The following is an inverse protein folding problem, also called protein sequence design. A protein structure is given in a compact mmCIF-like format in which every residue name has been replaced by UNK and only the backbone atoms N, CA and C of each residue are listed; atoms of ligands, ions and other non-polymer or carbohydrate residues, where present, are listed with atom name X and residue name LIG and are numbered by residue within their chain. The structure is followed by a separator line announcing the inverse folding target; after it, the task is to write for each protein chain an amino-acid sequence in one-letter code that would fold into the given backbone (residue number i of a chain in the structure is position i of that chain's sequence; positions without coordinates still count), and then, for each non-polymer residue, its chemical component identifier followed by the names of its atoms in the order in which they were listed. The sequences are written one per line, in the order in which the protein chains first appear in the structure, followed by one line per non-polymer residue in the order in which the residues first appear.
data_IF_110266029388
#
_entry.id   IF_110266029388
#
_cell.length_a   1.000
_cell.length_b   1.000
_cell.length_c   1.000
_cell.angle_alpha   90.00
_cell.angle_beta   90.00
_cell.angle_gamma   90.00
#
_symmetry.space_group_name_H-M   'P 1'
#
loop_
_entity.id
_entity.type
_entity.pdbx_description
1 polymer ?
#
# COMPACT_ATOMS: atom_id res chain seq x y z
N UNK A 1 -20.23 -18.81 -38.51
CA UNK A 1 -21.27 -17.88 -38.04
C UNK A 1 -20.99 -17.01 -36.47
N UNK A 2 -19.78 -17.43 -36.34
CA UNK A 2 -18.70 -16.33 -35.12
C UNK A 2 -17.82 -15.46 -35.47
N UNK A 3 -18.28 -14.35 -36.19
CA UNK A 3 -17.15 -13.39 -36.67
C UNK A 3 -17.75 -12.29 -36.64
N UNK A 4 -19.09 -11.50 -36.26
CA UNK A 4 -19.78 -10.84 -36.04
C UNK A 4 -19.95 -9.61 -34.69
N UNK A 5 -19.11 -10.75 -33.66
CA UNK A 5 -19.73 -10.27 -32.27
C UNK A 5 -18.70 -8.94 -31.62
N UNK A 6 -16.95 -9.00 -32.34
CA UNK A 6 -16.17 -8.75 -31.64
C UNK A 6 -16.45 -7.54 -32.07
N UNK A 7 -16.56 -6.69 -33.16
CA UNK A 7 -16.92 -5.77 -33.00
C UNK A 7 -17.54 -4.45 -32.36
N UNK A 8 -18.84 -5.05 -32.18
CA UNK A 8 -19.75 -3.65 -31.37
C UNK A 8 -19.23 -3.90 -30.02
N UNK A 9 -18.54 -4.71 -29.30
CA UNK A 9 -18.06 -4.55 -28.18
C UNK A 9 -16.59 -3.33 -28.09
N UNK A 10 -15.69 -3.70 -29.08
CA UNK A 10 -15.12 -2.55 -28.97
C UNK A 10 -15.53 -1.17 -29.51
N UNK A 11 -16.40 -1.40 -30.15
CA UNK A 11 -16.97 0.39 -30.75
C UNK A 11 -17.77 1.21 -29.18
N UNK A 12 -18.20 0.42 -28.36
CA UNK A 12 -18.66 0.54 -27.26
C UNK A 12 -17.90 0.97 -26.71
N UNK A 13 -16.76 0.61 -26.24
CA UNK A 13 -15.53 0.84 -25.52
C UNK A 13 -15.29 2.11 -25.95
N UNK A 14 -14.95 2.44 -27.49
CA UNK A 14 -14.28 3.51 -27.96
C UNK A 14 -15.44 4.66 -27.83
N UNK A 15 -16.81 4.78 -27.95
CA UNK A 15 -17.57 5.37 -27.92
C UNK A 15 -17.77 6.22 -26.39
N UNK A 16 -17.59 5.40 -25.10
CA UNK A 16 -17.42 5.43 -24.01
C UNK A 16 -16.17 6.48 -23.76
N UNK A 17 -15.19 6.08 -24.08
CA UNK A 17 -14.37 6.12 -23.64
C UNK A 17 -13.97 8.27 -24.61
N UNK A 18 -14.32 8.18 -25.98
CA UNK A 18 -14.80 9.06 -26.41
C UNK A 18 -15.93 10.70 -25.97
N UNK A 19 -16.61 9.87 -25.22
CA UNK A 19 -18.04 10.64 -24.49
C UNK A 19 -17.33 11.38 -22.85
N UNK A 20 -16.08 10.27 -22.37
CA UNK A 20 -15.92 11.07 -21.04
C UNK A 20 -14.92 11.72 -21.64
N UNK A 21 -13.86 11.80 -22.27
CA UNK A 21 -13.07 12.64 -22.83
C UNK A 21 -13.65 14.11 -23.35
N UNK A 22 -14.89 13.63 -23.94
CA UNK A 22 -15.69 14.95 -24.23
C UNK A 22 -16.79 15.93 -23.03
N UNK A 23 -16.62 14.90 -22.05
CA UNK A 23 -17.12 15.79 -21.21
C UNK A 23 -15.94 16.19 -20.55
N UNK A 24 -15.20 15.80 -20.11
CA UNK A 24 -14.13 16.18 -19.45
C UNK A 24 -13.91 17.33 -20.23
N UNK A 25 -13.44 17.67 -21.18
CA UNK A 25 -13.17 19.21 -22.25
C UNK A 25 -14.54 20.21 -21.89
N UNK A 26 -15.64 19.48 -21.93
CA UNK A 26 -16.62 20.43 -21.62
C UNK A 26 -16.56 21.05 -20.13
N UNK A 27 -16.15 20.20 -19.54
CA UNK A 27 -15.76 20.90 -17.72
C UNK A 27 -15.16 21.84 -17.46
N UNK A 28 -13.68 21.39 -18.34
CA UNK A 28 -12.79 22.44 -18.22
C UNK A 28 -12.87 23.35 -18.95
N UNK A 29 -13.78 23.96 -20.03
CA UNK A 29 -13.97 25.14 -20.73
C UNK A 29 -15.07 25.47 -19.58
N UNK A 30 -16.21 25.05 -18.98
CA UNK A 30 -16.59 26.28 -18.18
C UNK A 30 -16.63 26.77 -16.63
N UNK A 31 -15.36 26.29 -16.78
CA UNK A 31 -14.63 26.64 -14.79
C UNK A 31 -13.80 27.73 -14.92
N UNK A 32 -13.76 28.93 -15.79
CA UNK A 32 -12.64 29.96 -16.03
C UNK A 32 -13.66 31.34 -16.30
N UNK A 33 -14.28 31.74 -14.99
CA UNK A 33 -14.56 33.70 -15.06
C UNK A 33 -13.38 34.07 -15.62
N UNK A 34 -12.93 34.85 -16.06
CA UNK A 34 -11.82 35.83 -16.21
C UNK A 34 -12.13 36.50 -14.70
N UNK A 35 -11.65 37.29 -13.53
CA UNK A 35 -12.14 38.16 -12.97
C UNK A 35 -11.15 38.47 -11.60
N UNK A 36 -10.06 39.33 -12.19
CA UNK A 36 -9.03 40.06 -11.05
C UNK A 36 -9.78 40.93 -10.05
N UNK A 37 -9.63 41.13 -8.90
CA UNK A 37 -9.48 42.02 -7.88
C UNK A 37 -10.29 41.97 -6.89
N UNK A 38 -9.10 41.84 -5.40
CA UNK A 38 -9.15 42.60 -4.40
C UNK A 38 -9.66 42.03 -3.08
N UNK A 39 -8.87 42.53 -2.22
CA UNK A 39 -9.06 42.58 -0.79
C UNK A 39 -9.55 41.57 0.48
N UNK A 40 -8.88 41.81 1.38
CA UNK A 40 -9.00 42.22 2.68
C UNK A 40 -9.32 41.58 4.16
N UNK A 41 -8.48 41.04 4.56
CA UNK A 41 -8.62 40.80 6.16
C UNK A 41 -9.91 40.64 6.98
N UNK A 42 -10.08 39.23 7.82
CA UNK A 42 -11.17 39.73 8.87
C UNK A 42 -11.33 38.27 9.95
N UNK A 43 -10.55 38.77 10.96
CA UNK A 43 -10.92 37.00 11.84
C UNK A 43 -12.21 37.45 12.84
N UNK A 44 -12.44 36.46 13.31
CA UNK A 44 -12.89 36.20 14.30
C UNK A 44 -14.23 35.33 14.79
N UNK A 45 -14.12 34.67 15.71
CA UNK A 45 -14.49 33.85 16.68
C UNK A 45 -16.55 33.61 16.57
N UNK A 46 -16.77 32.42 16.70
CA UNK A 46 -17.39 31.67 17.82
C UNK A 46 -18.76 30.55 17.85
N UNK A 47 -18.67 29.54 18.33
CA UNK A 47 -19.54 28.66 18.91
C UNK A 47 -20.60 28.50 18.03
N UNK A 48 -20.89 26.82 18.39
CA UNK A 48 -21.59 26.13 19.43
C UNK A 48 -22.58 25.10 18.36
N UNK A 49 -22.51 24.00 18.42
CA UNK A 49 -23.85 23.04 18.68
C UNK A 49 -23.52 21.42 18.77
N UNK A 50 -23.77 20.77 19.86
CA UNK A 50 -23.18 19.34 20.25
C UNK A 50 -24.19 18.50 18.91
N UNK A 51 -22.98 17.15 18.51
CA UNK A 51 -23.90 16.26 17.46
C UNK A 51 -22.54 15.07 17.86
N UNK A 52 -22.42 14.05 18.90
CA UNK A 52 -21.32 13.17 19.10
C UNK A 52 -21.61 12.15 18.59
N UNK A 53 -21.39 12.40 17.09
CA UNK A 53 -20.78 11.05 16.38
C UNK A 53 -19.73 10.59 16.44
N UNK A 54 -18.80 9.61 16.97
CA UNK A 54 -17.96 8.98 16.74
C UNK A 54 -17.46 8.83 15.48
N UNK A 55 -16.28 10.33 15.40
CA UNK A 55 -15.14 10.12 14.19
C UNK A 55 -14.26 9.55 14.87
N UNK A 56 -13.67 8.41 14.70
CA UNK A 56 -12.74 7.61 14.77
C UNK A 56 -10.86 8.23 14.24
N UNK A 57 -11.22 9.81 14.17
CA UNK A 57 -10.25 10.16 13.76
C UNK A 57 -8.76 10.25 15.12
N UNK A 58 -9.21 9.63 15.73
CA UNK A 58 -7.86 9.44 16.78
C UNK A 58 -6.46 8.92 16.24
N UNK A 59 -5.73 9.28 15.83
CA UNK A 59 -4.39 9.27 15.60
C UNK A 59 -3.56 9.09 16.52
N UNK A 60 -2.78 7.40 16.78
CA UNK A 60 -2.16 6.84 17.66
C UNK A 60 -1.38 7.71 18.59
N UNK A 61 -1.91 7.95 19.26
CA UNK A 61 -1.34 8.45 20.67
C UNK A 61 -1.03 7.31 21.63
N UNK A 62 0.41 7.37 21.73
CA UNK A 62 1.06 6.67 22.45
C UNK A 62 0.58 6.20 23.60
N UNK A 63 -0.31 5.14 24.31
CA UNK A 63 -0.74 5.02 25.84
C UNK A 63 0.43 4.71 26.56
N UNK A 64 0.41 5.16 27.93
CA UNK A 64 1.26 4.94 28.62
C UNK A 64 1.66 3.60 28.83
N UNK A 65 1.04 2.09 28.36
CA UNK A 65 1.65 1.26 27.89
C UNK A 65 2.47 1.24 27.34
N UNK A 66 2.96 1.75 26.13
CA UNK A 66 3.41 1.35 24.97
C UNK A 66 3.01 0.79 24.23
N UNK A 67 1.99 0.27 23.99
CA UNK A 67 0.77 -0.27 22.91
C UNK A 67 0.35 0.98 22.25
N UNK A 68 0.69 1.11 20.44
CA UNK A 68 0.05 1.58 19.77
C UNK A 68 -1.59 1.05 19.40
N UNK A 69 -2.22 1.93 19.14
CA UNK A 69 -3.77 1.58 19.01
C UNK A 69 -4.01 2.30 17.51
N UNK A 70 -3.55 0.33 16.74
CA UNK A 70 -4.04 0.09 15.51
C UNK A 70 -5.93 0.66 15.33
N UNK A 71 -5.88 1.26 14.07
CA UNK A 71 -7.12 1.62 13.59
C UNK A 71 -8.06 0.12 13.42
N UNK A 72 -9.51 0.23 13.50
CA UNK A 72 -10.28 -0.89 13.19
C UNK A 72 -9.66 -2.00 12.17
N UNK A 73 -9.37 -1.56 10.97
CA UNK A 73 -9.04 -2.71 9.99
C UNK A 73 -8.07 -3.55 10.14
N UNK A 74 -6.45 -2.77 10.76
CA UNK A 74 -5.70 -3.11 11.51
C UNK A 74 -5.70 -4.40 12.26
N UNK A 75 -6.10 -3.74 13.24
CA UNK A 75 -7.17 -4.97 14.63
C UNK A 75 -7.48 -5.94 13.84
N UNK A 76 -8.93 -5.79 13.13
CA UNK A 76 -9.62 -6.86 12.15
C UNK A 76 -8.72 -7.70 11.31
N UNK A 77 -7.39 -7.71 10.71
CA UNK A 77 -6.56 -8.08 10.04
C UNK A 77 -5.46 -8.99 11.12
N UNK A 78 -5.02 -7.97 12.03
CA UNK A 78 -4.40 -8.63 13.00
C UNK A 78 -4.79 -10.33 13.75
N UNK A 79 -6.52 -9.61 14.07
CA UNK A 79 -7.24 -10.84 15.45
C UNK A 79 -7.42 -11.74 14.08
N UNK A 80 -7.71 -12.12 12.91
CA UNK A 80 -8.43 -12.96 11.93
C UNK A 80 -7.00 -13.71 11.36
N UNK A 81 -6.26 -13.11 11.29
CA UNK A 81 -4.38 -13.54 10.40
C UNK A 81 -4.96 -13.03 8.92
N UNK A 82 -5.32 -12.25 8.14
CA UNK A 82 -5.87 -11.81 7.04
C UNK A 82 -6.63 -10.63 6.77
N UNK A 83 -6.24 -10.21 5.48
CA UNK A 83 -7.45 -8.64 5.28
C UNK A 83 -8.81 -9.31 5.26
N UNK A 84 -10.05 -8.21 5.52
CA UNK A 84 -10.98 -8.62 5.10
C UNK A 84 -12.11 -7.66 4.24
N UNK A 85 -13.22 -7.55 3.38
CA UNK A 85 -14.07 -6.84 2.99
C UNK A 85 -14.87 -6.55 3.84
N UNK A 86 -14.99 -5.60 4.82
CA UNK A 86 -16.16 -4.92 5.54
C UNK A 86 -16.70 -4.43 5.43
N UNK A 87 -17.45 -5.23 3.61
CA UNK A 87 -18.54 -4.03 3.27
C UNK A 87 -19.74 -4.15 4.38
N UNK A 88 -20.50 -3.50 4.24
CA UNK A 88 -22.00 -3.10 5.12
C UNK A 88 -21.56 -2.73 6.51
N UNK A 89 -20.14 -2.95 7.16
CA UNK A 89 -19.71 -3.00 8.27
C UNK A 89 -19.12 -1.87 8.48
N UNK A 90 -18.68 -0.87 7.17
CA UNK A 90 -17.72 0.24 7.48
C UNK A 90 -18.70 1.12 5.94
N UNK A 91 -18.70 2.44 6.45
CA UNK A 91 -19.18 3.45 5.73
C UNK A 91 -17.67 4.83 5.08
N UNK A 92 -16.97 4.58 3.90
CA UNK A 92 -16.11 5.40 4.13
C UNK A 92 -16.71 7.05 3.25
N UNK A 93 -16.13 7.76 3.74
CA UNK A 93 -16.56 9.29 3.45
C UNK A 93 -15.25 9.87 3.39
N UNK A 94 -15.68 10.72 2.37
CA UNK A 94 -14.21 11.88 1.06
C UNK A 94 -14.12 12.61 2.75
N UNK A 95 -12.31 12.72 3.08
CA UNK A 95 -11.91 13.74 3.81
C UNK A 95 -11.82 15.21 3.01
N UNK A 96 -12.39 15.87 3.20
CA UNK A 96 -12.50 16.96 2.36
C UNK A 96 -11.01 18.01 2.61
N UNK A 97 -10.30 18.00 4.32
CA UNK A 97 -9.18 18.41 4.48
C UNK A 97 -7.77 17.57 4.47
N UNK A 98 -8.31 16.85 3.62
CA UNK A 98 -7.41 15.90 3.26
C UNK A 98 -6.31 16.65 2.15
N UNK A 99 -5.22 16.69 2.55
CA UNK A 99 -3.84 17.99 2.12
C UNK A 99 -2.91 16.74 1.29
N UNK A 100 -2.71 16.64 -0.07
CA UNK A 100 -1.79 15.49 -0.57
C UNK A 100 -0.06 15.77 -0.78
N UNK A 101 -0.26 17.05 -0.30
CA UNK A 101 1.33 17.76 -0.69
C UNK A 101 2.06 17.70 0.53
N UNK A 102 1.00 17.85 1.93
CA UNK A 102 1.43 16.84 3.07
C UNK A 102 1.91 15.62 3.41
N UNK A 103 2.31 15.14 2.21
CA UNK A 103 2.25 13.41 2.24
C UNK A 103 3.79 13.32 0.93
N UNK A 104 4.00 11.62 0.91
CA UNK A 104 5.16 11.17 -0.14
C UNK A 104 4.91 11.41 -0.97
N UNK A 105 3.30 11.26 -1.38
CA UNK A 105 2.82 11.98 -2.77
C UNK A 105 3.07 13.15 -3.35
N UNK A 106 3.49 14.11 -2.82
CA UNK A 106 4.02 15.67 -3.35
C UNK A 106 4.34 15.53 -4.55
N UNK A 107 5.21 14.92 -4.48
CA UNK A 107 6.06 14.52 -5.80
C UNK A 107 5.54 13.65 -7.39
N UNK A 108 3.91 13.66 -6.55
CA UNK A 108 3.25 13.33 -8.41
C UNK A 108 2.73 14.64 -8.77
N UNK A 109 2.69 14.69 -9.95
CA UNK A 109 2.80 15.95 -10.83
C UNK A 109 1.90 16.00 -11.89
N UNK A 110 1.25 15.11 -11.81
CA UNK A 110 0.16 14.96 -12.94
C UNK A 110 -1.24 15.34 -12.41
N UNK A 111 -2.11 16.05 -12.38
CA UNK A 111 -3.17 16.56 -12.01
C UNK A 111 -4.29 15.04 -11.88
N UNK A 112 -4.28 14.81 -12.48
CA UNK A 112 -4.96 13.21 -12.65
C UNK A 112 -4.89 11.92 -11.50
N UNK A 113 -3.43 11.76 -11.71
CA UNK A 113 -2.67 11.22 -10.29
C UNK A 113 -2.99 11.84 -8.64
N UNK A 114 -2.51 13.22 -8.35
CA UNK A 114 -2.83 13.90 -7.65
C UNK A 114 -4.52 13.69 -7.25
N UNK A 115 -5.64 13.74 -8.19
CA UNK A 115 -7.32 13.47 -7.50
C UNK A 115 -7.30 12.43 -7.22
N UNK A 116 -6.79 10.92 -8.12
CA UNK A 116 -6.74 9.92 -7.70
C UNK A 116 -6.51 9.65 -6.57
N UNK A 117 -5.28 9.95 -5.98
CA UNK A 117 -4.45 9.80 -4.82
C UNK A 117 -5.13 10.40 -4.14
N UNK A 118 -6.00 11.61 -3.59
CA UNK A 118 -6.39 12.23 -2.76
C UNK A 118 -8.04 11.54 -2.73
N UNK A 119 -8.91 11.10 -3.71
CA UNK A 119 -9.77 10.29 -3.29
C UNK A 119 -9.44 8.94 -2.75
N UNK A 120 -8.43 8.73 -2.84
CA UNK A 120 -7.99 6.90 -2.05
C UNK A 120 -7.65 7.02 -0.78
N UNK A 121 -6.98 8.33 -0.49
CA UNK A 121 -5.56 8.02 0.74
C UNK A 121 -6.65 9.37 1.66
N UNK A 122 -7.48 10.24 1.57
CA UNK A 122 -8.48 11.12 1.88
C UNK A 122 -9.86 10.98 2.16
N UNK A 123 -9.81 9.75 2.78
CA UNK A 123 -11.03 8.96 3.45
C UNK A 123 -10.90 8.94 5.04
N UNK A 124 -12.45 8.84 5.50
CA UNK A 124 -12.79 8.75 7.14
C UNK A 124 -13.25 7.43 6.96
N UNK A 125 -12.73 6.76 8.15
CA UNK A 125 -13.46 5.29 7.84
C UNK A 125 -14.64 5.36 9.10
N UNK A 126 -15.84 4.95 9.27
CA UNK A 126 -17.11 4.80 10.16
C UNK A 126 -17.49 3.77 10.47
N UNK A 127 -17.14 2.94 11.46
CA UNK A 127 -17.63 1.35 11.49
C UNK A 127 -19.02 1.51 12.51
N UNK A 128 -19.64 0.56 11.97
CA UNK A 128 -20.72 -0.14 12.89
C UNK A 128 -20.23 -0.51 14.25
N UNK A 129 -21.20 -0.30 14.85
CA UNK A 129 -20.61 -0.16 17.05
C UNK A 129 -20.41 -1.75 17.01
N UNK A 130 -21.54 -2.92 16.44
CA UNK A 130 -21.63 -4.28 16.04
C UNK A 130 -20.03 -4.78 15.55
N UNK A 131 -19.57 -4.24 14.02
CA UNK A 131 -18.44 -4.60 13.97
C UNK A 131 -17.22 -3.91 14.63
N UNK A 132 -17.04 -2.84 15.55
CA UNK A 132 -16.22 -2.10 16.30
C UNK A 132 -15.94 -2.99 17.22
N UNK A 133 -17.23 -3.78 18.52
CA UNK A 133 -17.41 -4.63 19.55
C UNK A 133 -16.29 -5.83 18.99
N UNK A 134 -17.15 -6.41 18.00
CA UNK A 134 -16.61 -7.58 17.59
C UNK A 134 -15.36 -8.03 17.14
N UNK A 135 -14.82 -7.08 16.56
CA UNK A 135 -12.97 -6.56 16.05
C UNK A 135 -12.31 -6.41 17.32
N UNK A 136 -12.93 -5.73 17.89
CA UNK A 136 -11.81 -4.81 19.23
C UNK A 136 -12.30 -6.09 20.69
N UNK A 137 -13.07 -7.35 20.60
CA UNK A 137 -13.09 -8.52 21.88
C UNK A 137 -11.95 -9.52 20.78
N UNK A 138 -11.88 -9.54 19.48
CA UNK A 138 -11.37 -10.72 18.89
C UNK A 138 -9.91 -10.38 18.90
N UNK A 139 -9.41 -8.99 18.89
CA UNK A 139 -7.86 -7.87 19.19
C UNK A 139 -7.62 -8.31 20.24
N UNK A 140 -8.17 -7.88 21.50
CA UNK A 140 -7.68 -8.33 22.76
C UNK A 140 -7.18 -9.83 23.28
N UNK A 141 -7.91 -10.61 22.49
CA UNK A 141 -7.38 -12.13 22.61
C UNK A 141 -6.18 -12.27 22.13
N UNK A 142 -5.51 -11.29 21.52
CA UNK A 142 -4.12 -11.38 20.59
C UNK A 142 -2.77 -11.09 21.25
N UNK A 143 -2.18 -11.41 21.82
CA UNK A 143 -0.66 -11.47 22.83
C UNK A 143 -0.25 -9.99 21.91
N UNK A 144 0.23 -9.50 22.95
CA UNK A 144 1.22 -8.51 22.80
C UNK A 144 2.43 -8.73 21.61
N UNK A 145 3.12 -7.60 20.52
CA UNK A 145 3.59 -8.03 19.69
C UNK A 145 5.12 -8.07 20.67
N UNK A 146 6.59 -8.18 20.55
CA UNK A 146 7.37 -8.06 21.52
C UNK A 146 7.75 -6.51 21.05
N UNK A 147 8.34 -6.04 22.47
CA UNK A 147 8.85 -4.25 22.26
C UNK A 147 10.04 -4.66 21.42
N UNK A 148 10.05 -3.18 20.95
CA UNK A 148 11.19 -2.80 20.12
C UNK A 148 12.39 -1.91 20.86
N UNK A 149 13.39 -2.66 20.56
CA UNK A 149 14.56 -2.30 21.38
C UNK A 149 14.58 -0.55 21.34
N UNK A 150 14.64 0.13 22.41
CA UNK A 150 14.86 1.55 22.37
C UNK A 150 15.85 2.15 21.71
N UNK A 151 17.47 1.62 21.05
CA UNK A 151 18.03 2.08 20.30
C UNK A 151 17.98 2.46 19.03
N UNK A 152 16.83 1.74 18.58
CA UNK A 152 15.90 1.39 17.30
C UNK A 152 15.19 2.88 17.07
N UNK A 153 14.48 3.01 18.70
CA UNK A 153 13.04 3.86 18.50
C UNK A 153 14.05 5.60 18.46
N UNK A 154 15.34 5.54 18.69
CA UNK A 154 15.72 6.67 19.24
C UNK A 154 16.41 6.74 17.71
N UNK A 155 16.89 5.73 16.78
CA UNK A 155 17.71 6.00 15.38
C UNK A 155 16.71 6.24 14.83
N UNK A 156 15.58 5.74 14.44
CA UNK A 156 14.11 5.87 13.82
C UNK A 156 14.02 7.89 13.84
N UNK A 157 13.91 8.01 15.36
CA UNK A 157 13.73 9.42 15.69
C UNK A 157 14.83 10.65 15.46
N UNK A 158 15.67 10.27 15.99
CA UNK A 158 16.83 11.16 15.52
C UNK A 158 17.75 10.89 14.00
N UNK A 159 17.85 9.78 13.79
CA UNK A 159 18.02 9.70 12.41
C UNK A 159 17.65 9.42 11.04
N UNK A 160 16.61 9.31 11.22
CA UNK A 160 15.60 9.16 9.70
C UNK A 160 14.59 10.39 9.90
N UNK A 161 14.87 10.74 8.57
CA UNK A 161 14.16 11.85 7.87
C UNK A 161 12.11 11.44 7.64
N UNK A 162 11.52 11.34 9.05
CA UNK A 162 9.97 11.45 8.53
C UNK A 162 9.16 12.14 8.32
N UNK A 163 9.35 13.74 8.07
CA UNK A 163 9.01 14.51 7.71
C UNK A 163 8.60 14.40 6.73
N UNK A 164 8.70 13.78 5.47
CA UNK A 164 7.24 13.66 4.81
C UNK A 164 6.41 12.85 4.87
N UNK A 165 6.27 12.23 5.88
CA UNK A 165 5.11 11.35 6.41
C UNK A 165 3.83 12.11 5.91
N UNK A 166 2.82 11.57 6.13
CA UNK A 166 1.81 11.84 6.26
C UNK A 166 1.26 12.93 7.44
N UNK A 167 0.94 14.29 7.15
CA UNK A 167 0.98 14.96 8.69
C UNK A 167 0.33 14.61 9.40
N UNK A 168 -0.12 12.99 9.93
CA UNK A 168 -1.06 12.90 10.28
C UNK A 168 -0.90 11.19 11.38
N UNK A 169 0.36 11.02 11.41
CA UNK A 169 1.46 9.97 11.60
C UNK A 169 0.75 8.54 10.75
N UNK A 170 0.56 8.69 9.88
CA UNK A 170 -0.42 7.12 9.42
C UNK A 170 1.24 6.20 8.56
N UNK A 171 2.46 6.72 8.76
CA UNK A 171 3.43 5.90 8.63
C UNK A 171 3.75 4.86 9.55
N UNK A 172 4.35 5.94 10.56
CA UNK A 172 4.19 5.24 11.95
C UNK A 172 3.21 3.64 12.37
N UNK A 173 2.03 4.29 12.10
CA UNK A 173 0.71 3.56 12.46
C UNK A 173 0.86 1.87 11.30
N UNK A 174 1.71 2.40 10.11
CA UNK A 174 1.77 1.36 9.13
C UNK A 174 2.79 0.13 9.77
N UNK A 175 4.16 0.81 10.05
CA UNK A 175 5.18 -0.16 10.71
C UNK A 175 4.65 -0.53 11.62
N UNK A 176 4.34 -0.29 12.48
CA UNK A 176 3.84 -1.20 14.16
C UNK A 176 2.38 -1.80 13.50
N UNK A 177 1.80 -1.62 12.65
CA UNK A 177 0.93 -2.49 11.93
C UNK A 177 1.91 -3.82 11.31
N UNK A 178 2.52 -3.52 9.87
CA UNK A 178 3.68 -4.97 10.08
C UNK A 178 4.25 -5.62 10.50
N UNK A 179 5.09 -5.00 11.67
CA UNK A 179 5.52 -5.42 13.14
C UNK A 179 4.56 -6.44 13.75
N UNK A 180 3.53 -5.92 14.44
CA UNK A 180 2.47 -6.68 15.11
C UNK A 180 1.88 -7.50 14.42
N UNK A 181 1.54 -7.58 13.27
CA UNK A 181 1.59 -8.58 12.09
C UNK A 181 2.44 -10.16 12.03
N UNK A 182 3.00 -9.65 11.76
CA UNK A 182 4.18 -10.41 11.62
C UNK A 182 5.05 -11.23 13.13
N UNK A 183 4.98 -10.07 13.95
CA UNK A 183 5.11 -11.23 15.38
C UNK A 183 3.67 -12.07 15.83
N UNK A 184 2.74 -12.13 15.25
CA UNK A 184 1.57 -13.25 15.61
C UNK A 184 1.89 -14.34 14.27
N UNK A 185 1.54 -13.61 12.97
CA UNK A 185 1.46 -14.30 12.17
C UNK A 185 2.57 -15.21 10.81
N UNK A 186 3.74 -14.36 11.18
CA UNK A 186 5.16 -14.90 10.98
C UNK A 186 6.04 -14.90 12.03
N UNK A 187 5.95 -16.12 12.89
CA UNK A 187 6.63 -16.32 13.90
C UNK A 187 7.91 -16.34 13.88
N UNK A 188 8.17 -17.09 12.70
CA UNK A 188 10.18 -18.24 12.54
C UNK A 188 10.46 -16.73 12.41
N UNK A 189 10.23 -15.40 12.18
CA UNK A 189 11.53 -14.39 11.39
C UNK A 189 11.26 -13.31 12.33
N UNK A 190 12.13 -12.40 12.37
CA UNK A 190 12.11 -11.17 13.10
C UNK A 190 10.90 -10.20 12.86
N UNK A 191 10.41 -9.96 13.49
CA UNK A 191 9.06 -8.81 13.08
C UNK A 191 9.81 -7.38 13.04
N UNK A 192 11.06 -7.27 13.50
CA UNK A 192 11.83 -6.04 13.17
C UNK A 192 12.17 -5.87 11.67
N UNK A 193 12.10 -7.02 10.76
CA UNK A 193 12.57 -6.49 9.62
C UNK A 193 11.05 -5.80 8.91
N UNK A 194 10.07 -6.23 9.58
CA UNK A 194 8.81 -5.13 9.18
C UNK A 194 8.49 -4.30 9.51
N UNK A 195 9.28 -3.60 10.75
CA UNK A 195 8.98 -2.60 11.34
C UNK A 195 10.24 -1.30 10.84
N UNK A 196 10.85 -1.63 10.20
CA UNK A 196 11.97 -1.26 9.46
C UNK A 196 12.56 -1.30 8.09
N UNK A 197 11.26 -2.01 7.37
CA UNK A 197 11.43 -2.50 5.70
C UNK A 197 11.71 -1.08 5.12
N UNK A 198 10.96 0.38 5.41
CA UNK A 198 10.85 1.16 4.61
C UNK A 198 11.62 2.70 5.05
N UNK A 199 12.41 2.35 5.67
CA UNK A 199 13.25 3.48 6.27
C UNK A 199 14.47 3.69 5.31
N UNK A 200 14.70 2.39 4.63
CA UNK A 200 16.01 2.31 3.32
C UNK A 200 15.67 2.82 1.71
N UNK A 201 13.89 3.14 1.94
CA UNK A 201 13.04 3.34 0.81
C UNK A 201 12.00 3.22 1.08
N UNK A 202 10.58 4.25 0.33
CA UNK A 202 9.30 4.03 0.30
C UNK A 202 9.07 3.63 -1.28
N UNK A 203 8.27 3.05 -1.48
CA UNK A 203 6.98 2.88 -3.21
C UNK A 203 7.66 3.75 -3.75
N UNK A 204 8.10 5.30 -3.44
CA UNK A 204 8.71 6.61 -4.60
C UNK A 204 10.10 6.61 -4.22
N UNK A 205 10.46 7.65 -4.35
CA UNK A 205 11.88 8.14 -4.35
C UNK A 205 12.55 9.00 -2.95
N UNK A 206 11.59 8.21 -2.19
CA UNK A 206 11.64 8.95 -0.68
C UNK A 206 12.38 7.69 0.07
N UNK A 207 13.52 8.36 0.68
CA UNK A 207 14.20 7.89 1.60
C UNK A 207 14.42 8.15 3.05
N UNK A 208 13.90 7.87 4.43
CA UNK A 208 13.69 8.47 5.75
C UNK A 208 15.28 7.89 6.34
N UNK A 209 16.03 7.13 5.56
CA UNK A 209 17.52 7.07 5.87
C UNK A 209 18.53 7.51 5.03
N UNK A 210 19.59 8.18 5.30
CA UNK A 210 20.21 8.51 4.62
C UNK A 210 21.59 7.27 4.21
N UNK A 211 22.41 6.79 3.30
CA UNK A 211 23.43 6.49 3.04
C UNK A 211 24.52 6.01 3.95
N UNK A 212 24.95 7.05 4.45
CA UNK A 212 25.89 6.91 5.83
C UNK A 212 25.77 6.79 7.27
N UNK A 213 24.33 6.68 7.39
CA UNK A 213 23.92 5.48 8.21
C UNK A 213 23.77 4.30 8.27
N UNK A 214 24.13 3.59 6.94
CA UNK A 214 23.98 1.76 6.83
C UNK A 214 24.60 1.51 8.15
N UNK A 215 25.48 2.01 8.71
CA UNK A 215 26.90 0.87 9.56
C UNK A 215 26.31 1.45 10.64
N UNK A 216 25.53 2.33 11.32
CA UNK A 216 24.93 2.26 12.61
C UNK A 216 23.49 1.64 12.65
N UNK A 217 22.89 1.29 11.69
CA UNK A 217 21.78 0.59 11.16
C UNK A 217 22.38 -1.33 11.30
N UNK A 218 23.31 -1.38 11.02
CA UNK A 218 23.92 -2.66 11.19
C UNK A 218 24.21 -3.09 12.53
N UNK A 219 24.94 -2.02 13.06
CA UNK A 219 25.55 -2.66 14.00
C UNK A 219 24.47 -2.60 15.22
N UNK A 220 23.08 -2.42 15.10
CA UNK A 220 21.95 -2.76 15.87
C UNK A 220 20.68 -3.76 15.54
N UNK A 221 21.02 -4.41 14.37
CA UNK A 221 20.70 -5.80 13.72
C UNK A 221 21.18 -7.30 13.46
N UNK A 222 20.39 -8.04 13.55
CA UNK A 222 21.34 -9.23 13.22
C UNK A 222 21.74 -9.43 11.59
N UNK A 223 22.07 -10.01 11.16
CA UNK A 223 22.71 -10.00 9.62
C UNK A 223 21.44 -10.59 8.83
N UNK A 224 20.33 -11.15 9.15
CA UNK A 224 19.26 -12.12 9.08
C UNK A 224 18.36 -10.41 8.64
N UNK A 225 18.07 -9.70 9.80
CA UNK A 225 17.25 -8.81 9.47
C UNK A 225 17.27 -7.78 8.82
N UNK A 226 19.16 -7.30 8.83
CA UNK A 226 19.56 -6.06 7.87
C UNK A 226 19.79 -6.94 6.66
N UNK A 227 20.20 -8.18 6.01
CA UNK A 227 19.50 -8.52 4.84
C UNK A 227 18.21 -8.35 4.66
N UNK A 228 17.49 -8.36 4.84
CA UNK A 228 16.24 -8.37 4.66
C UNK A 228 15.35 -6.65 4.42
N UNK A 229 15.63 -5.92 4.92
CA UNK A 229 15.31 -4.89 5.13
C UNK A 229 16.10 -3.84 4.17
N UNK A 230 17.24 -4.60 3.82
CA UNK A 230 17.94 -3.53 2.76
C UNK A 230 17.22 -4.28 1.21
N UNK A 231 16.90 -5.55 1.19
CA UNK A 231 16.21 -6.18 -0.07
C UNK A 231 15.09 -5.65 -0.21
N UNK A 232 14.01 -4.97 0.93
CA UNK A 232 12.65 -4.98 1.12
C UNK A 232 12.29 -4.19 0.20
N UNK A 233 13.05 -2.26 0.04
CA UNK A 233 12.56 -1.50 -1.13
C UNK A 233 12.62 -2.29 -2.97
N UNK A 234 13.58 -2.98 -2.69
CA UNK A 234 14.20 -3.21 -4.18
C UNK A 234 13.47 -4.40 -4.38
N UNK A 235 12.77 -5.38 -3.87
CA UNK A 235 11.58 -6.21 -4.08
C UNK A 235 10.27 -5.60 -4.42
N UNK A 236 9.98 -4.71 -3.87
CA UNK A 236 8.68 -3.82 -3.55
C UNK A 236 9.16 -3.78 -5.39
N UNK A 237 10.13 -2.96 -5.27
CA UNK A 237 10.05 -2.39 -6.88
C UNK A 237 9.75 -3.27 -7.50
N UNK A 238 10.73 -4.49 -7.79
CA UNK A 238 10.73 -5.53 -8.93
C UNK A 238 9.20 -6.32 -9.24
N UNK A 239 8.82 -6.20 -8.31
CA UNK A 239 7.20 -6.73 -7.52
C UNK A 239 6.05 -5.96 -8.62
N UNK A 240 6.43 -4.79 -8.16
CA UNK A 240 5.46 -3.76 -8.66
C UNK A 240 6.17 -3.13 -10.30
N UNK A 241 7.24 -4.03 -10.88
CA UNK A 241 7.44 -3.65 -12.22
C UNK A 241 7.23 -4.89 -12.72
N UNK A 242 6.66 -6.14 -12.41
CA UNK A 242 5.99 -6.99 -12.63
C UNK A 242 6.89 -8.41 -13.80
N UNK A 243 7.79 -7.95 -14.26
CA UNK A 243 8.74 -8.82 -14.96
C UNK A 243 9.05 -9.58 -13.67
N UNK A 244 9.54 -10.00 -12.90
CA UNK A 244 9.59 -11.06 -11.97
C UNK A 244 8.61 -11.77 -11.25
N UNK A 245 7.42 -11.63 -11.32
CA UNK A 245 6.73 -12.43 -11.03
C UNK A 245 6.06 -12.95 -12.21
N UNK A 246 5.88 -12.60 -13.62
CA UNK A 246 5.81 -13.56 -14.59
C UNK A 246 6.93 -14.42 -14.92
N UNK A 247 7.74 -14.11 -14.50
CA UNK A 247 9.40 -15.04 -14.68
C UNK A 247 8.83 -15.70 -13.94
N UNK A 248 8.56 -15.66 -12.36
CA UNK A 248 8.36 -17.09 -11.91
C UNK A 248 7.60 -17.72 -11.84
N UNK A 249 6.47 -17.13 -12.00
CA UNK A 249 4.97 -17.21 -12.72
C UNK A 249 5.27 -18.22 -14.01
N UNK A 250 6.08 -18.33 -15.15
CA UNK A 250 6.92 -18.98 -16.11
C UNK A 250 7.50 -20.34 -16.46
N UNK A 251 8.03 -20.12 -14.57
CA UNK A 251 9.44 -21.30 -14.41
C UNK A 251 8.54 -22.25 -13.14
N UNK A 252 6.89 -22.03 -13.07
CA UNK A 252 6.29 -22.82 -11.74
C UNK A 252 6.88 -23.97 -11.53
N UNK A 253 7.03 -24.85 -12.40
CA UNK A 253 7.84 -25.94 -12.41
C UNK A 253 9.12 -26.90 -11.92
N UNK A 254 9.43 -25.67 -11.24
CA UNK A 254 11.43 -25.66 -11.19
C UNK A 254 11.55 -24.60 -10.39
N UNK A 255 10.79 -24.25 -9.45
CA UNK A 255 10.89 -23.25 -8.22
C UNK A 255 11.76 -24.04 -7.48
N UNK A 256 11.65 -24.96 -6.78
CA UNK A 256 12.39 -26.05 -6.30
C UNK A 256 14.37 -26.14 -6.10
N UNK A 257 14.28 -25.66 -7.88
CA UNK A 257 15.54 -25.59 -8.40
C UNK A 257 16.07 -23.97 -8.58
N UNK A 258 14.95 -23.14 -8.13
CA UNK A 258 15.57 -21.49 -8.07
C UNK A 258 17.09 -22.01 -6.65
N UNK A 259 18.24 -21.36 -7.01
CA UNK A 259 19.10 -20.82 -5.86
C UNK A 259 19.65 -19.57 -5.55
N UNK A 260 19.13 -19.20 -6.47
CA UNK A 260 19.45 -17.22 -5.70
C UNK A 260 18.91 -16.26 -6.67
N UNK A 261 18.41 -15.51 -6.11
CA UNK A 261 18.16 -14.36 -7.07
C UNK A 261 19.16 -13.07 -6.76
N UNK A 262 19.46 -12.39 -7.58
CA UNK A 262 20.70 -11.11 -7.88
C UNK A 262 20.13 -9.71 -8.20
N UNK A 263 19.72 -8.46 -7.52
CA UNK A 263 19.19 -7.26 -7.97
C UNK A 263 20.19 -6.61 -7.27
N UNK A 264 19.75 -5.23 -7.54
CA UNK A 264 20.33 -4.38 -7.32
C UNK A 264 19.58 -3.27 -5.87
N UNK A 265 20.03 -2.67 -4.64
CA UNK A 265 19.62 -1.99 -3.39
C UNK A 265 19.27 -0.70 -4.10
N UNK A 266 17.74 -0.21 -3.66
CA UNK A 266 17.35 0.89 -4.09
C UNK A 266 17.96 2.35 -3.67
N UNK A 267 18.57 2.16 -2.55
CA UNK A 267 19.21 3.12 -1.83
C UNK A 267 20.38 3.78 -2.68
N UNK A 268 21.23 3.09 -3.34
CA UNK A 268 22.80 3.26 -3.60
C UNK A 268 22.56 2.36 -5.18
N UNK A 269 22.08 1.39 -5.78
CA UNK A 269 22.31 0.40 -6.56
C UNK A 269 23.47 -0.54 -6.68
N UNK A 270 23.65 -0.37 -4.90
CA UNK A 270 24.99 -1.17 -4.80
C UNK A 270 24.24 -3.05 -5.28
N UNK A 271 24.96 -3.91 -5.73
CA UNK A 271 24.05 -5.48 -6.28
C UNK A 271 24.02 -6.05 -5.06
N UNK A 272 22.51 -6.79 -4.72
CA UNK A 272 22.59 -7.22 -3.49
C UNK A 272 21.91 -9.08 -4.23
N UNK A 273 22.62 -10.09 -3.09
CA UNK A 273 22.08 -11.23 -3.61
C UNK A 273 20.86 -11.99 -1.97
N UNK A 274 20.30 -12.59 -2.64
CA UNK A 274 19.48 -13.55 -1.86
C UNK A 274 19.61 -14.84 -2.40
N UNK A 275 19.59 -16.01 -1.50
CA UNK A 275 19.65 -17.32 -1.62
C UNK A 275 18.12 -17.46 -1.44
N UNK A 276 17.25 -18.68 -2.34
CA UNK A 276 16.00 -19.38 -2.69
C UNK A 276 15.67 -18.86 -1.46
N UNK A 277 15.77 -19.40 0.11
CA UNK A 277 15.54 -19.23 1.05
C UNK A 277 14.97 -18.15 1.62
N UNK A 278 16.16 -17.31 1.47
CA UNK A 278 15.84 -15.84 1.87
C UNK A 278 15.26 -15.09 0.75
N UNK A 279 15.02 -15.87 -0.23
CA UNK A 279 14.09 -15.01 -1.40
C UNK A 279 12.81 -15.04 -1.20
N UNK A 280 12.38 -16.29 -0.76
CA UNK A 280 10.97 -16.75 -0.37
C UNK A 280 10.38 -15.78 1.12
N UNK A 281 11.53 -15.64 1.63
CA UNK A 281 11.42 -14.93 3.09
C UNK A 281 10.61 -14.08 2.70
N UNK A 282 11.91 -13.03 1.88
CA UNK A 282 11.50 -11.72 1.58
C UNK A 282 10.16 -11.48 0.82
N UNK A 283 9.17 -12.62 0.40
CA UNK A 283 8.13 -12.57 -0.86
C UNK A 283 7.57 -12.76 0.14
N UNK A 284 7.39 -13.37 1.16
CA UNK A 284 6.19 -13.68 2.40
C UNK A 284 5.98 -12.13 3.35
N UNK A 285 7.21 -11.60 3.60
CA UNK A 285 7.16 -9.91 3.47
C UNK A 285 6.42 -9.12 3.37
N UNK A 286 6.81 -8.98 1.95
CA UNK A 286 5.96 -8.64 0.72
C UNK A 286 4.24 -8.95 0.71
N UNK A 287 4.32 -10.01 1.26
CA UNK A 287 2.20 -10.37 1.14
C UNK A 287 1.87 -9.44 2.28
N UNK A 288 2.44 -9.51 3.42
CA UNK A 288 2.21 -9.06 4.69
C UNK A 288 1.94 -7.10 4.80
N UNK A 289 2.99 -6.81 4.20
CA UNK A 289 3.42 -5.31 3.87
C UNK A 289 2.19 -4.78 2.95
N UNK A 290 1.46 -5.56 2.15
CA UNK A 290 0.60 -5.33 0.85
C UNK A 290 -0.65 -5.43 1.15
N UNK A 291 -1.05 -5.89 2.59
CA UNK A 291 -2.52 -6.00 2.57
C UNK A 291 -2.83 -4.86 3.57
N UNK A 292 -1.89 -3.99 3.82
CA UNK A 292 -2.41 -3.18 4.55
C UNK A 292 -2.87 -1.74 3.42
N UNK A 293 -2.27 -2.14 2.71
CA UNK A 293 -2.77 -1.26 1.30
C UNK A 293 -4.37 -1.66 0.78
N UNK A 294 -4.77 -2.66 1.00
CA UNK A 294 -5.70 -2.98 0.83
C UNK A 294 -7.18 -2.21 1.29
N UNK A 295 -8.33 -1.67 0.56
CA UNK A 295 -9.31 -1.09 1.20
C UNK A 295 -10.16 -1.45 2.15
N UNK A 296 -10.62 -0.85 2.76
CA UNK A 296 -10.88 -1.27 3.56
C UNK A 296 -12.92 -2.43 3.82
N UNK A 297 -13.00 -1.90 2.18
CA UNK A 297 -14.06 -2.90 1.87
C UNK A 297 -14.68 -2.56 0.39
N UNK A 298 -15.46 -3.16 0.10
CA UNK A 298 -15.92 -3.43 -1.51
C UNK A 298 -15.28 -3.76 -2.78
N UNK A 299 -14.13 -4.61 -2.16
CA UNK A 299 -13.44 -5.16 -3.13
C UNK A 299 -13.74 -5.42 -4.52
N UNK A 300 -14.41 -6.25 -4.36
CA UNK A 300 -14.95 -6.51 -5.87
C UNK A 300 -14.68 -5.16 -6.57
N UNK A 301 -15.17 -4.24 -6.09
CA UNK A 301 -15.62 -2.91 -7.20
C UNK A 301 -13.99 -2.15 -7.20
N UNK A 302 -12.92 -2.92 -6.67
CA UNK A 302 -11.58 -2.50 -6.17
C UNK A 302 -10.80 -3.17 -6.90
N UNK A 303 -11.05 -4.39 -7.52
CA UNK A 303 -10.02 -5.28 -8.20
C UNK A 303 -9.02 -4.90 -9.51
N UNK A 304 -9.74 -3.31 -9.96
CA UNK A 304 -9.00 -2.68 -11.11
C UNK A 304 -7.82 -2.36 -10.39
N UNK A 305 -7.32 -1.91 -9.33
CA UNK A 305 -6.46 -1.14 -8.65
C UNK A 305 -5.31 -1.66 -8.46
N UNK A 306 -3.93 -0.76 -8.72
CA UNK A 306 -2.75 -1.46 -9.02
C UNK A 306 -1.74 -2.26 -8.19
N UNK A 307 -2.39 -1.71 -6.88
CA UNK A 307 -2.01 -2.70 -5.63
C UNK A 307 -2.43 -3.75 -4.82
N UNK A 308 -4.00 -3.09 -5.34
CA UNK A 308 -4.87 -4.55 -5.13
C UNK A 308 -4.06 -5.90 -5.64
N UNK A 309 -3.69 -5.42 -6.85
CA UNK A 309 -3.59 -6.73 -8.30
C UNK A 309 -2.43 -7.14 -8.12
N UNK A 310 -1.49 -6.24 -7.35
CA UNK A 310 0.07 -7.00 -6.77
C UNK A 310 -0.13 -7.65 -5.76
N UNK A 311 -1.07 -7.76 -5.29
CA UNK A 311 -1.02 -8.22 -3.66
C UNK A 311 -2.42 -9.86 -3.93
N UNK A 312 -3.15 -9.63 -5.00
CA UNK A 312 -3.71 -11.05 -5.46
C UNK A 312 -2.69 -11.73 -6.11
N UNK A 313 -2.02 -11.23 -7.57
CA UNK A 313 -1.20 -12.19 -7.90
C UNK A 313 -0.39 -13.04 -6.88
N UNK A 314 0.62 -11.65 -6.46
CA UNK A 314 1.64 -12.47 -5.05
C UNK A 314 0.89 -13.68 -4.16
N UNK A 315 -0.12 -13.01 -3.32
CA UNK A 315 -0.39 -14.38 -2.70
C UNK A 315 -1.26 -15.37 -3.21
N UNK A 316 -1.65 -15.02 -4.45
CA UNK A 316 -2.54 -16.53 -5.27
C UNK A 316 -1.40 -17.42 -5.98
N UNK A 317 -0.01 -16.41 -6.25
CA UNK A 317 1.26 -17.52 -6.70
C UNK A 317 1.95 -18.15 -5.66
N UNK A 318 2.28 -17.10 -4.51
CA UNK A 318 2.59 -18.05 -3.49
C UNK A 318 1.93 -19.07 -2.57
N UNK A 319 0.74 -19.10 -2.66
CA UNK A 319 -0.19 -20.21 -2.32
C UNK A 319 -0.31 -21.47 -3.12
N UNK A 320 -0.68 -20.95 -4.42
CA UNK A 320 -0.13 -22.16 -5.31
C UNK A 320 0.40 -22.57 -5.41
N UNK A 321 2.10 -22.42 -5.24
CA UNK A 321 3.29 -23.26 -5.30
C UNK A 321 3.91 -23.29 -3.60
N UNK A 322 3.26 -23.15 -2.83
CA UNK A 322 3.14 -23.64 -1.21
C UNK A 322 4.58 -22.77 -0.85
N UNK A 323 4.55 -21.92 -1.19
CA UNK A 323 5.72 -20.55 -0.95
C UNK A 323 4.98 -20.10 0.35
N UNK A 324 4.01 -19.23 0.79
CA UNK A 324 3.52 -18.77 1.46
C UNK A 324 3.47 -19.69 3.06
N UNK A 325 4.28 -19.11 3.71
CA UNK A 325 4.70 -19.36 5.00
C UNK A 325 4.19 -18.42 6.13
N UNK A 326 4.08 -17.27 5.83
CA UNK A 326 2.90 -16.40 6.49
C UNK A 326 1.59 -16.75 6.56
N UNK A 327 1.32 -16.48 7.83
CA UNK A 327 -0.72 -17.05 7.83
C UNK A 327 -0.80 -15.76 7.17
N UNK A 328 -1.48 -15.71 6.17
CA UNK A 328 -2.31 -14.52 5.53
C UNK A 328 -3.53 -15.30 4.97
N UNK A 329 -4.80 -15.41 5.26
CA UNK A 329 -5.82 -15.44 4.86
C UNK A 329 -6.36 -14.77 4.68
N UNK A 330 -7.07 -14.91 3.47
CA UNK A 330 -7.53 -14.37 2.10
C UNK A 330 -8.56 -14.91 1.15
N UNK A 331 -9.52 -14.57 0.89
CA UNK A 331 -10.74 -15.38 0.11
C UNK A 331 -10.56 -13.90 -0.92
N UNK A 332 -10.92 -14.40 -2.28
CA UNK A 332 -10.62 -13.80 -3.06
C UNK A 332 -12.05 -13.27 -3.56
N UNK A 333 -12.40 -12.00 -3.53
CA UNK A 333 -14.03 -11.45 -3.70
C UNK A 333 -14.44 -12.57 -4.42
N UNK A 334 -15.63 -12.69 -4.21
CA UNK A 334 -16.27 -13.51 -5.33
C UNK A 334 -17.96 -12.92 -4.83
N UNK A 335 -18.75 -12.80 -6.10
CA UNK A 335 -20.00 -12.39 -6.12
C UNK A 335 -20.00 -10.73 -6.86
N UNK A 336 -21.68 -10.71 -6.70
CA UNK A 336 -21.65 -9.27 -7.51
C UNK A 336 -20.84 -7.71 -7.09
N UNK A 337 -20.97 -7.05 -7.57
CA UNK A 337 -20.05 -5.64 -7.25
C UNK A 337 -20.87 -5.11 -6.17
N UNK A 338 -20.69 -4.91 -4.93
CA UNK A 338 -21.19 -4.26 -3.63
C UNK A 338 -20.47 -2.76 -3.37
N UNK A 339 -21.42 -2.16 -3.54
CA UNK A 339 -20.36 -0.55 -3.06
C UNK A 339 -21.28 0.19 -1.98
N UNK A 340 -21.76 -0.40 -1.29
CA UNK A 340 -22.31 -0.26 0.00
C UNK A 340 -21.27 0.23 0.83
N UNK A 341 -22.13 1.85 1.44
CA UNK A 341 -20.43 2.62 2.31
C UNK A 341 -19.49 3.01 1.14
N UNK A 342 -19.92 2.70 0.24
CA UNK A 342 -18.93 3.80 -0.64
C UNK A 342 -18.90 5.14 -1.13
N UNK A 343 -18.70 6.30 -1.27
CA UNK A 343 -19.09 7.73 -1.65
C UNK A 343 -18.87 7.08 -3.40
N UNK A 344 -19.93 7.44 -4.27
CA UNK A 344 -20.29 7.89 -5.77
C UNK A 344 -19.48 8.97 -6.18
N UNK A 345 -18.22 8.76 -6.69
CA UNK A 345 -17.34 9.28 -7.20
C UNK A 345 -17.30 9.84 -8.59
N UNK A 346 -16.60 10.56 -9.13
CA UNK A 346 -16.46 10.34 -10.36
C UNK A 346 -15.36 9.50 -10.74
N UNK A 347 -14.41 9.71 -9.51
CA UNK A 347 -13.01 9.09 -9.98
C UNK A 347 -13.31 7.30 -9.47
N UNK A 348 -14.18 7.32 -8.72
CA UNK A 348 -14.25 5.44 -8.57
C UNK A 348 -15.07 5.12 -9.55
N UNK A 349 -15.93 5.87 -10.16
CA UNK A 349 -16.84 5.43 -11.46
C UNK A 349 -15.55 4.94 -12.44
N UNK A 350 -14.86 6.08 -12.78
CA UNK A 350 -13.59 5.93 -14.06
C UNK A 350 -13.03 4.75 -13.56
N UNK A 351 -12.19 4.42 -12.44
CA UNK A 351 -11.10 3.02 -12.08
C UNK A 351 -12.10 1.74 -11.77
N UNK A 352 -12.95 2.01 -11.97
CA UNK A 352 -14.80 0.48 -11.77
C UNK A 352 -14.43 0.08 -13.41
N UNK A 353 -14.24 1.07 -14.31
CA UNK A 353 -14.66 0.76 -15.66
C UNK A 353 -12.79 0.54 -16.89
N UNK A 354 -11.67 0.93 -15.32
CA UNK A 354 -10.35 0.60 -16.57
C UNK A 354 -9.89 -0.61 -16.22
N UNK A 355 -9.93 -1.49 -17.75
CA UNK A 355 -9.55 -2.60 -17.62
C UNK A 355 -7.76 -2.84 -17.20
N UNK A 356 -7.74 -4.17 -16.36
CA UNK A 356 -6.65 -4.16 -15.71
C UNK A 356 -4.94 -4.08 -16.11
N UNK A 357 -5.30 -4.27 -17.31
CA UNK A 357 -3.76 -4.15 -18.39
C UNK A 357 -3.60 -2.92 -18.49
N UNK A 358 -4.61 -2.06 -18.46
CA UNK A 358 -4.08 -0.26 -18.41
C UNK A 358 -3.35 0.03 -17.04
N UNK A 359 -4.07 -0.36 -16.25
CA UNK A 359 -3.73 -0.08 -14.81
C UNK A 359 -2.10 -0.72 -14.50
N UNK A 360 -2.47 -2.21 -14.55
CA UNK A 360 -0.64 -2.48 -14.64
C UNK A 360 0.09 -1.42 -15.30
N UNK A 361 0.17 -1.38 -16.86
CA UNK A 361 1.16 -0.84 -17.64
C UNK A 361 1.43 0.47 -17.30
N UNK A 362 0.37 0.94 -16.27
CA UNK A 362 0.69 2.38 -15.80
C UNK A 362 1.22 2.74 -14.67
N UNK A 363 1.16 1.73 -13.57
CA UNK A 363 2.02 1.12 -12.65
C UNK A 363 3.59 0.63 -13.13
N UNK A 364 3.62 0.00 -13.65
CA UNK A 364 5.27 -0.64 -14.59
C UNK A 364 6.04 0.72 -15.10
N UNK A 365 4.83 1.82 -15.86
CA UNK A 365 5.63 3.01 -16.02
C UNK A 365 6.26 3.80 -15.09
N UNK A 366 5.24 4.01 -14.37
CA UNK A 366 5.51 4.49 -12.53
C UNK A 366 6.56 4.57 -12.03
N UNK A 367 7.40 3.12 -11.62
CA UNK A 367 8.10 2.50 -11.04
C UNK A 367 9.11 2.23 -12.12
N UNK A 368 9.30 2.16 -13.11
CA UNK A 368 10.20 2.37 -13.82
C UNK A 368 10.85 3.87 -14.42
N UNK A 369 10.03 4.77 -13.98
CA UNK A 369 10.50 6.27 -13.94
C UNK A 369 11.04 6.88 -13.01
N UNK A 370 10.39 6.06 -11.62
CA UNK A 370 11.05 5.72 -10.10
C UNK A 370 12.06 5.70 -10.22
N UNK A 371 12.28 4.53 -10.69
CA UNK A 371 13.78 3.88 -10.31
C UNK A 371 14.66 4.71 -11.75
N UNK A 372 14.74 5.09 -12.40
CA UNK A 372 15.38 5.82 -13.17
C UNK A 372 15.93 7.20 -12.74
N UNK A 373 14.80 7.72 -12.39
CA UNK A 373 15.02 9.10 -11.71
C UNK A 373 16.11 9.36 -10.53
N UNK A 374 16.74 7.57 -9.80
CA UNK A 374 17.59 8.06 -9.08
C UNK A 374 18.79 6.94 -9.28
N UNK A 375 19.05 6.46 -10.17
CA UNK A 375 19.59 6.21 -10.84
C UNK A 375 19.60 4.43 -10.73
N UNK A 376 18.85 3.93 -10.27
CA UNK A 376 18.29 2.57 -9.56
C UNK A 376 17.75 1.47 -10.86
N UNK A 377 18.53 0.58 -10.75
CA UNK A 377 18.23 -0.76 -11.56
C UNK A 377 17.10 -1.68 -11.30
N UNK A 378 16.32 -1.74 -12.51
CA UNK A 378 15.43 -3.34 -11.95
C UNK A 378 15.89 -4.22 -12.70
N UNK A 379 17.32 -4.38 -13.40
CA UNK A 379 17.75 -5.73 -13.41
C UNK A 379 18.14 -6.58 -12.55
N UNK A 380 17.75 -7.44 -12.69
CA UNK A 380 17.71 -8.96 -11.84
C UNK A 380 18.20 -10.29 -12.85
N UNK A 381 18.23 -11.23 -11.65
CA UNK A 381 18.79 -12.49 -12.47
C UNK A 381 18.18 -13.27 -11.52
N UNK A 382 17.76 -14.78 -12.13
CA UNK A 382 17.16 -16.06 -11.58
C UNK A 382 18.41 -16.93 -11.89
N UNK A 383 19.35 -17.37 -10.51
CA UNK A 383 20.02 -18.72 -10.84
C UNK A 383 19.30 -19.68 -10.47
N UNK A 384 19.88 -21.14 -11.02
CA UNK A 384 18.98 -22.55 -10.85
C UNK A 384 19.44 -22.97 -11.36
N UNK A 385 19.78 -24.08 -10.56
CA UNK A 385 20.32 -25.09 -10.70
C UNK A 385 20.02 -26.19 -11.53
N UNK A 386 21.34 -27.11 -12.45
CA UNK A 386 21.15 -27.46 -13.49
C UNK A 386 21.12 -28.74 -13.51
#
# INVERSE_FOLDING_TARGET
MVVAASGVALRSVAIATLMVMALIRRLLRNRWPSGRKALANGAAHANGANGTAHASGAHGVSTTSGKVEHNMQRQAAIATGGPEDHVGCVAIVPNESFELDKTIFRSLTAVTLRYIARAKLGNNLFWSDAAVDAIRKAYTAIPAAPSVDKAILDFMAEECDFAMEHADGSFMDHLNFCHDYSAVHYKEHSPRVLFLHSIMGVGTNYFPMATDKVPQLKAMLTDFEYKHIEAFPSILRLMNAHALLDELSANRDRLDKLERVTFHRVLDNEPLSLSSEDFWIAMNFQVIHSMDFLPAACWASQMSEPLFQTFVEMITFMRGTGRLKARVNFDHPSGDINVQGQPLTLGSCIFRFLPSKFTRKRQIKEITKYSKDIGHSLAYELQWAV
#
